data_IF_459193307218
#
_entry.id   IF_459193307218
#
_cell.length_a   1.000
_cell.length_b   1.000
_cell.length_c   1.000
_cell.angle_alpha   90.00
_cell.angle_beta   90.00
_cell.angle_gamma   90.00
#
_symmetry.space_group_name_H-M   'P 1'
#
loop_
_entity.id
_entity.type
_entity.pdbx_description
1 polymer ?
#
# COMPACT_ATOMS: atom_id res chain seq x y z
N UNK A 1 -8.38 -3.39 -18.93
CA UNK A 1 -9.60 -2.75 -19.94
C UNK A 1 -10.57 -3.97 -19.81
N UNK A 2 -12.05 -3.36 -19.12
CA UNK A 2 -13.47 -4.07 -19.46
C UNK A 2 -13.43 -4.16 -21.19
N UNK A 3 -13.66 -5.75 -21.07
CA UNK A 3 -14.48 -6.03 -22.71
C UNK A 3 -15.53 -6.79 -22.21
N UNK A 4 -16.35 -6.55 -21.55
CA UNK A 4 -18.21 -7.35 -20.92
C UNK A 4 -19.00 -5.92 -21.62
N UNK A 5 -20.13 -6.19 -22.48
CA UNK A 5 -20.82 -5.44 -22.28
C UNK A 5 -21.53 -4.98 -21.34
N UNK A 6 -22.04 -5.52 -19.99
CA UNK A 6 -22.91 -6.05 -19.13
C UNK A 6 -22.02 -4.53 -17.97
N UNK A 7 -21.04 -4.63 -18.42
CA UNK A 7 -20.23 -3.48 -17.15
C UNK A 7 -19.17 -2.22 -18.95
N UNK A 8 -20.08 -1.95 -19.37
CA UNK A 8 -20.35 -0.92 -20.90
C UNK A 8 -18.71 -1.05 -20.86
N UNK A 9 -18.14 -2.20 -21.43
CA UNK A 9 -16.90 -2.01 -21.80
C UNK A 9 -16.89 -3.35 -23.19
N UNK A 10 -16.28 -3.11 -24.29
CA UNK A 10 -15.97 -3.77 -25.40
C UNK A 10 -14.76 -4.19 -25.79
N UNK A 11 -14.55 -5.33 -27.06
CA UNK A 11 -13.29 -5.34 -27.48
C UNK A 11 -12.48 -4.46 -28.55
N UNK A 12 -13.65 -3.51 -28.80
CA UNK A 12 -13.37 -2.57 -29.85
C UNK A 12 -12.29 -1.39 -28.90
N UNK A 13 -12.77 -1.36 -27.17
CA UNK A 13 -12.15 -0.24 -26.32
C UNK A 13 -10.64 -1.19 -26.25
N UNK A 14 -10.56 -2.49 -26.08
CA UNK A 14 -9.13 -3.26 -26.01
C UNK A 14 -8.52 -2.77 -27.43
N UNK A 15 -8.82 -2.86 -28.11
CA UNK A 15 -8.31 -2.68 -29.82
C UNK A 15 -7.76 -0.99 -29.68
N UNK A 16 -8.82 -0.20 -29.05
CA UNK A 16 -8.49 1.10 -29.26
C UNK A 16 -7.32 1.78 -28.49
N UNK A 17 -7.31 0.72 -27.27
CA UNK A 17 -6.26 0.94 -26.33
C UNK A 17 -4.80 0.15 -26.58
N UNK A 18 -4.89 -0.52 -27.35
CA UNK A 18 -3.71 -1.25 -28.05
C UNK A 18 -3.32 -0.21 -29.23
N UNK A 19 -4.43 0.26 -30.02
CA UNK A 19 -3.61 1.37 -30.79
C UNK A 19 -3.18 2.54 -30.27
N UNK A 20 -3.48 2.99 -29.33
CA UNK A 20 -3.18 4.26 -28.42
C UNK A 20 -2.07 4.00 -27.60
N UNK A 21 -1.57 3.07 -26.96
CA UNK A 21 -0.50 2.80 -25.94
C UNK A 21 -0.15 1.41 -25.80
N UNK A 22 1.23 1.69 -25.72
CA UNK A 22 2.33 0.54 -25.78
C UNK A 22 2.61 -0.64 -24.52
N UNK A 23 1.78 -0.06 -23.19
CA UNK A 23 1.63 -0.58 -21.82
C UNK A 23 0.98 -2.20 -22.18
N UNK A 24 1.41 -3.03 -21.41
CA UNK A 24 0.84 -3.94 -21.17
C UNK A 24 -0.89 -4.41 -21.18
N UNK A 25 -1.66 -4.69 -21.95
CA UNK A 25 -3.28 -4.83 -21.58
C UNK A 25 -4.13 -5.68 -20.74
N UNK A 26 -4.45 -5.66 -19.80
CA UNK A 26 -5.00 -6.49 -19.04
C UNK A 26 -6.50 -6.67 -19.83
N UNK A 27 -7.26 -7.50 -20.46
CA UNK A 27 -8.91 -8.39 -20.95
C UNK A 27 -9.17 -8.20 -19.44
N UNK A 28 -10.61 -7.29 -18.87
CA UNK A 28 -11.19 -8.07 -17.66
C UNK A 28 -12.61 -7.86 -18.13
N UNK A 29 -12.79 -9.29 -18.17
CA UNK A 29 -14.39 -9.87 -18.72
C UNK A 29 -14.67 -11.47 -17.88
N UNK A 30 -15.86 -11.89 -18.30
CA UNK A 30 -15.96 -13.47 -17.68
C UNK A 30 -15.58 -14.54 -18.96
N UNK A 31 -14.63 -15.14 -18.38
CA UNK A 31 -13.61 -15.62 -19.72
C UNK A 31 -13.63 -17.10 -19.33
N UNK A 32 -14.30 -17.65 -19.83
CA UNK A 32 -14.67 -19.55 -19.49
C UNK A 32 -14.54 -20.64 -20.63
N UNK A 33 -13.91 -20.19 -21.75
CA UNK A 33 -14.06 -20.95 -22.88
C UNK A 33 -12.54 -20.28 -23.86
N UNK A 34 -11.73 -21.43 -24.25
CA UNK A 34 -10.61 -21.03 -25.16
C UNK A 34 -11.21 -20.15 -26.55
N UNK A 35 -12.52 -19.83 -26.68
CA UNK A 35 -12.09 -18.86 -27.95
C UNK A 35 -12.67 -17.80 -27.38
N UNK A 36 -12.59 -17.29 -26.25
CA UNK A 36 -12.45 -15.94 -25.09
C UNK A 36 -11.11 -15.64 -25.59
N UNK A 37 -10.22 -16.30 -25.03
CA UNK A 37 -8.66 -16.45 -24.77
C UNK A 37 -8.52 -16.05 -26.19
N UNK A 38 -8.41 -16.30 -27.16
CA UNK A 38 -8.30 -16.33 -28.50
C UNK A 38 -8.92 -15.22 -28.88
N UNK A 39 -9.72 -14.56 -28.84
CA UNK A 39 -10.64 -13.26 -29.16
C UNK A 39 -9.78 -12.30 -28.10
N UNK A 40 -9.38 -12.66 -27.05
CA UNK A 40 -8.56 -11.80 -26.45
C UNK A 40 -7.24 -11.53 -26.79
N UNK A 41 -6.76 -12.10 -27.16
CA UNK A 41 -5.35 -11.85 -28.19
C UNK A 41 -5.54 -11.51 -29.53
N UNK A 42 -6.21 -12.05 -30.16
CA UNK A 42 -6.84 -10.71 -31.68
C UNK A 42 -6.85 -9.42 -31.18
N UNK A 43 -7.84 -9.43 -30.23
CA UNK A 43 -7.88 -7.74 -30.17
C UNK A 43 -6.96 -6.96 -29.17
N UNK A 44 -5.28 -7.84 -29.06
CA UNK A 44 -4.32 -7.23 -28.44
C UNK A 44 -4.02 -7.53 -26.90
N UNK A 45 -4.56 -8.06 -26.49
CA UNK A 45 -4.60 -8.70 -24.84
C UNK A 45 -3.17 -8.92 -24.61
N UNK A 46 -2.59 -8.77 -23.62
CA UNK A 46 -1.30 -9.06 -22.94
C UNK A 46 -1.83 -9.57 -21.96
N UNK A 47 -3.02 -10.25 -21.21
CA UNK A 47 -3.06 -10.31 -19.85
C UNK A 47 -4.42 -10.77 -20.21
N UNK A 48 -5.03 -11.66 -19.64
CA UNK A 48 -6.57 -12.40 -18.91
C UNK A 48 -6.83 -12.09 -17.91
N UNK A 49 -7.86 -12.14 -17.35
CA UNK A 49 -8.66 -12.39 -15.83
C UNK A 49 -9.37 -13.50 -15.91
N UNK A 50 -9.30 -14.23 -15.26
CA UNK A 50 -10.07 -15.62 -14.99
C UNK A 50 -10.35 -15.78 -13.54
N UNK A 51 -11.73 -15.76 -13.51
CA UNK A 51 -12.72 -16.18 -11.99
C UNK A 51 -12.81 -17.01 -11.65
N UNK A 52 -12.14 -17.93 -10.45
CA UNK A 52 -12.32 -19.43 -9.71
C UNK A 52 -13.43 -19.36 -9.82
N UNK A 53 -14.42 -18.54 -9.26
CA UNK A 53 -15.91 -18.75 -8.78
C UNK A 53 -16.92 -19.38 -9.70
N UNK A 54 -16.09 -19.01 -11.05
CA UNK A 54 -16.82 -19.26 -12.40
C UNK A 54 -16.33 -20.50 -13.18
N UNK A 55 -15.14 -21.17 -12.77
CA UNK A 55 -14.49 -22.22 -13.39
C UNK A 55 -14.28 -23.12 -12.44
N UNK A 56 -14.52 -24.15 -13.11
CA UNK A 56 -14.04 -25.64 -12.10
C UNK A 56 -12.50 -25.92 -13.15
N UNK A 57 -11.90 -26.59 -12.05
CA UNK A 57 -10.71 -26.45 -11.89
C UNK A 57 -10.01 -27.75 -13.43
N UNK A 58 -10.68 -28.32 -14.07
CA UNK A 58 -10.45 -28.85 -15.37
C UNK A 58 -10.15 -27.52 -16.23
N UNK A 59 -11.76 -27.17 -16.35
CA UNK A 59 -11.63 -26.18 -17.04
C UNK A 59 -10.59 -24.87 -16.87
N UNK A 60 -10.49 -24.21 -15.79
CA UNK A 60 -9.52 -23.34 -15.38
C UNK A 60 -7.60 -24.49 -15.74
N UNK A 61 -7.19 -25.25 -15.88
CA UNK A 61 -6.32 -25.98 -15.55
C UNK A 61 -6.30 -25.70 -17.38
N UNK A 62 -7.49 -26.03 -18.13
CA UNK A 62 -6.99 -25.53 -19.97
C UNK A 62 -6.90 -24.54 -20.23
N UNK A 63 -7.46 -23.72 -19.03
CA UNK A 63 -7.36 -22.63 -19.68
C UNK A 63 -5.93 -21.80 -19.30
N UNK A 64 -5.24 -22.26 -18.06
CA UNK A 64 -4.07 -21.61 -17.80
C UNK A 64 -2.89 -21.92 -19.21
N UNK A 65 -3.03 -23.56 -19.70
CA UNK A 65 -2.35 -24.08 -20.53
C UNK A 65 -2.39 -23.00 -22.03
N UNK A 66 -3.35 -22.93 -22.20
CA UNK A 66 -3.69 -22.45 -23.17
C UNK A 66 -3.63 -20.87 -23.68
N UNK A 67 -3.66 -20.00 -22.47
CA UNK A 67 -2.91 -19.00 -22.31
C UNK A 67 -1.20 -18.80 -22.19
N UNK A 68 -0.73 -19.70 -21.96
CA UNK A 68 0.94 -20.00 -22.09
C UNK A 68 1.09 -20.64 -23.32
N UNK A 69 0.43 -21.08 -24.24
CA UNK A 69 0.26 -21.58 -26.11
C UNK A 69 -0.04 -20.30 -26.83
N UNK A 70 -0.55 -19.25 -26.20
CA UNK A 70 -0.69 -17.88 -26.54
C UNK A 70 0.21 -16.76 -26.40
N UNK A 71 0.93 -16.98 -25.53
CA UNK A 71 1.35 -16.00 -24.71
C UNK A 71 0.84 -14.85 -24.39
N UNK A 72 -0.29 -15.51 -23.34
CA UNK A 72 -1.29 -14.36 -22.50
C UNK A 72 -0.78 -14.66 -21.02
N UNK A 73 -0.28 -13.82 -20.07
CA UNK A 73 -1.01 -13.75 -19.06
C UNK A 73 -1.90 -13.63 -18.42
N UNK A 74 -1.73 -14.52 -17.08
CA UNK A 74 -3.40 -14.54 -16.39
C UNK A 74 -3.62 -13.95 -15.17
N UNK A 75 -4.72 -13.05 -14.93
CA UNK A 75 -4.79 -12.71 -13.34
C UNK A 75 -5.63 -13.52 -12.40
N UNK A 76 -5.56 -14.39 -12.17
CA UNK A 76 -6.57 -15.56 -11.12
C UNK A 76 -7.29 -14.90 -10.54
N UNK A 77 -7.94 -14.84 -10.21
CA UNK A 77 -9.28 -13.47 -8.79
C UNK A 77 -9.66 -14.63 -8.09
N UNK A 78 -9.28 -14.56 -6.62
CA UNK A 78 -9.73 -15.64 -5.74
C UNK A 78 -10.49 -14.55 -4.55
N UNK A 79 -11.85 -14.87 -4.18
CA UNK A 79 -12.52 -13.77 -2.89
C UNK A 79 -12.16 -14.42 -2.07
N UNK A 80 -11.93 -15.94 -1.36
CA UNK A 80 -11.72 -16.47 -0.02
C UNK A 80 -10.76 -17.71 0.18
N UNK A 81 -10.65 -18.09 1.35
CA UNK A 81 -9.32 -19.02 0.93
C UNK A 81 -9.77 -20.07 0.79
N UNK A 82 -10.34 -20.60 0.18
CA UNK A 82 -11.08 -22.16 -0.37
C UNK A 82 -10.49 -21.70 -2.25
N UNK A 83 -10.68 -20.67 -2.44
CA UNK A 83 -10.52 -20.00 -3.98
C UNK A 83 -8.86 -19.93 -3.97
N UNK A 84 -8.19 -19.37 -2.99
CA UNK A 84 -6.53 -18.85 -2.65
C UNK A 84 -6.02 -20.21 -3.10
N UNK A 85 -6.61 -21.01 -2.29
CA UNK A 85 -5.91 -22.51 -2.17
C UNK A 85 -6.18 -23.07 -3.66
N UNK A 86 -7.07 -23.46 -4.18
CA UNK A 86 -7.35 -23.68 -5.65
C UNK A 86 -6.35 -23.08 -6.30
N UNK A 87 -6.42 -21.87 -6.46
CA UNK A 87 -5.69 -20.94 -7.25
C UNK A 87 -3.93 -21.71 -7.28
N UNK A 88 -3.64 -21.70 -5.90
CA UNK A 88 -2.14 -21.97 -5.46
C UNK A 88 -1.94 -23.40 -6.36
N UNK A 89 -3.05 -24.36 -5.88
CA UNK A 89 -2.59 -25.62 -6.02
C UNK A 89 -2.72 -25.45 -8.00
N UNK A 90 -3.53 -25.13 -8.31
CA UNK A 90 -3.69 -25.03 -9.99
C UNK A 90 -2.22 -24.46 -10.84
N UNK A 91 -1.43 -23.39 -9.98
CA UNK A 91 -0.18 -23.35 -10.34
C UNK A 91 -0.42 -21.80 -11.14
N UNK A 92 -1.47 -20.90 -10.88
CA UNK A 92 -1.76 -19.81 -11.17
C UNK A 92 -0.27 -19.00 -11.11
N UNK A 93 0.15 -17.87 -12.08
CA UNK A 93 1.49 -17.23 -11.56
C UNK A 93 0.99 -16.23 -11.53
N UNK A 94 -0.03 -15.62 -11.33
CA UNK A 94 -0.50 -13.95 -10.70
C UNK A 94 -1.84 -14.69 -10.15
N UNK A 95 -1.98 -13.92 -8.71
CA UNK A 95 -3.04 -14.43 -8.14
C UNK A 95 -3.67 -12.87 -7.73
N UNK A 96 -4.77 -12.28 -8.40
CA UNK A 96 -5.77 -11.56 -7.59
C UNK A 96 -6.69 -11.61 -6.28
N UNK A 97 -6.42 -11.06 -5.60
CA UNK A 97 -7.56 -11.08 -4.01
C UNK A 97 -8.29 -9.61 -4.37
N UNK A 98 -9.93 -10.46 -4.62
CA UNK A 98 -10.84 -8.85 -4.70
C UNK A 98 -11.54 -8.87 -3.22
N UNK A 99 -11.20 -7.58 -3.19
CA UNK A 99 -11.93 -7.71 -1.55
C UNK A 99 -13.63 -7.30 -1.86
N UNK A 100 -14.10 -7.50 -3.30
CA UNK A 100 -15.33 -6.98 -3.39
C UNK A 100 -15.95 -8.27 -3.30
N UNK A 101 -17.15 -8.75 -2.05
CA UNK A 101 -18.32 -9.63 -3.11
C UNK A 101 -19.08 -9.53 -4.18
N UNK A 102 -19.08 -10.55 -4.59
CA UNK A 102 -19.64 -9.93 -5.95
C UNK A 102 -21.20 -10.69 -6.41
N UNK A 103 -21.75 -11.01 -4.94
CA UNK A 103 -23.31 -11.16 -4.45
C UNK A 103 -23.69 -9.92 -3.81
N UNK A 104 -23.01 -9.72 -2.97
CA UNK A 104 -23.48 -8.38 -1.93
C UNK A 104 -22.87 -7.11 -2.65
N UNK A 105 -21.81 -7.02 -3.45
CA UNK A 105 -21.02 -5.91 -3.52
C UNK A 105 -20.17 -5.24 -2.25
N UNK A 106 -20.37 -6.02 -1.24
CA UNK A 106 -19.68 -5.14 0.07
C UNK A 106 -18.20 -5.23 -0.13
N UNK A 107 -17.44 -4.65 0.25
CA UNK A 107 -15.79 -4.45 0.22
C UNK A 107 -15.20 -4.81 1.78
N UNK A 108 -14.67 -5.56 1.57
CA UNK A 108 -13.89 -5.91 2.89
C UNK A 108 -12.57 -5.84 2.74
N UNK A 109 -11.85 -4.99 3.25
CA UNK A 109 -10.27 -4.94 3.12
C UNK A 109 -9.83 -5.81 3.65
N UNK A 110 -10.37 -5.72 5.29
CA UNK A 110 -9.71 -6.65 5.90
C UNK A 110 -9.17 -8.07 5.83
N UNK A 111 -10.43 -8.65 5.56
CA UNK A 111 -9.89 -10.05 5.03
C UNK A 111 -9.53 -9.94 3.65
N UNK A 112 -9.42 -9.12 3.20
CA UNK A 112 -8.52 -9.16 1.43
C UNK A 112 -6.97 -9.33 1.94
N UNK A 113 -6.60 -8.65 2.66
CA UNK A 113 -5.00 -8.20 3.28
C UNK A 113 -4.63 -9.43 4.01
N UNK A 114 -5.81 -10.08 4.84
CA UNK A 114 -5.57 -11.11 5.22
C UNK A 114 -5.20 -12.58 4.43
N UNK A 115 -5.64 -12.64 3.47
CA UNK A 115 -5.67 -13.35 2.15
C UNK A 115 -4.31 -12.88 1.34
N UNK A 116 -4.34 -11.91 1.18
CA UNK A 116 -3.13 -11.37 0.37
C UNK A 116 -1.97 -11.85 1.31
N UNK A 117 -1.49 -11.80 2.62
CA UNK A 117 -0.60 -12.76 3.34
C UNK A 117 -0.18 -13.81 3.53
N UNK A 118 -1.06 -14.60 2.67
CA UNK A 118 -1.06 -16.24 2.48
C UNK A 118 -0.72 -16.11 1.18
N UNK A 119 -0.74 -15.55 0.03
CA UNK A 119 0.11 -15.53 -1.29
C UNK A 119 1.59 -16.10 -1.11
N UNK A 120 1.72 -17.04 -1.69
CA UNK A 120 3.22 -17.75 -1.62
C UNK A 120 4.10 -16.52 -2.43
N UNK A 121 5.44 -16.38 -1.97
CA UNK A 121 6.21 -15.11 -2.51
C UNK A 121 6.72 -15.73 -3.93
N UNK A 122 6.71 -17.13 -4.38
CA UNK A 122 6.75 -17.43 -5.70
C UNK A 122 5.76 -16.85 -6.64
N UNK A 123 4.77 -16.65 -6.18
CA UNK A 123 3.66 -16.08 -7.15
C UNK A 123 3.79 -13.98 -6.60
N UNK A 124 2.71 -13.85 -8.03
CA UNK A 124 2.31 -12.01 -7.74
C UNK A 124 1.76 -12.35 -7.36
N UNK A 125 1.19 -11.53 -6.48
CA UNK A 125 0.07 -10.89 -5.55
C UNK A 125 -0.38 -9.89 -6.12
N UNK A 126 -2.02 -9.69 -6.28
CA UNK A 126 -2.26 -8.02 -6.86
C UNK A 126 -3.80 -8.20 -5.97
N UNK A 127 -3.46 -6.79 -4.92
CA UNK A 127 -4.95 -6.29 -4.58
C UNK A 127 -5.65 -5.77 -5.16
N UNK A 128 -6.98 -6.18 -5.35
CA UNK A 128 -8.15 -6.16 -6.26
C UNK A 128 -9.32 -5.06 -5.33
N UNK A 129 -9.98 -3.86 -5.70
CA UNK A 129 -11.01 -3.31 -4.93
C UNK A 129 -10.94 -2.52 -3.86
N UNK A 130 -11.79 -1.53 -3.44
CA UNK A 130 -12.01 -0.90 -2.16
C UNK A 130 -10.90 -0.16 -2.52
N UNK A 131 -9.59 0.23 -3.19
CA UNK A 131 -8.23 1.35 -3.08
C UNK A 131 -8.63 2.32 -3.74
N UNK A 132 -8.97 3.79 -2.72
CA UNK A 132 -9.31 4.47 -3.03
C UNK A 132 -8.06 5.51 -2.51
N UNK A 133 -7.43 5.36 -1.76
CA UNK A 133 -6.34 6.21 -0.94
C UNK A 133 -4.76 5.44 -1.46
N UNK A 134 -3.51 6.10 -0.88
CA UNK A 134 -2.37 5.97 -0.77
C UNK A 134 -2.22 5.39 0.01
N UNK A 135 -2.75 5.13 1.42
CA UNK A 135 -2.52 4.71 2.59
C UNK A 135 -3.05 3.40 2.42
N UNK A 136 -3.79 3.37 1.42
CA UNK A 136 -4.89 1.98 1.37
C UNK A 136 -4.35 1.04 0.75
N UNK A 137 -3.13 1.72 -0.90
CA UNK A 137 -2.64 0.79 -1.58
C UNK A 137 -1.23 0.42 -0.85
N UNK A 138 -0.59 1.25 0.38
CA UNK A 138 0.46 1.15 1.24
C UNK A 138 -0.02 0.11 2.34
N UNK A 139 -1.12 -0.22 2.68
CA UNK A 139 -1.65 -1.53 3.59
C UNK A 139 -1.43 -2.99 2.64
N UNK A 140 -1.87 -2.88 1.69
CA UNK A 140 -1.99 -4.18 0.86
C UNK A 140 -0.64 -4.50 0.49
N UNK A 141 0.36 -3.05 -0.01
CA UNK A 141 1.87 -3.46 0.16
C UNK A 141 2.76 -3.76 0.91
N UNK A 142 2.49 -3.60 2.62
CA UNK A 142 2.57 -4.35 3.49
C UNK A 142 2.00 -5.54 4.41
N UNK A 143 1.00 -6.08 3.45
CA UNK A 143 0.45 -7.09 3.40
C UNK A 143 0.78 -8.59 2.80
N UNK A 144 2.02 -7.79 1.39
CA UNK A 144 2.81 -8.59 0.46
C UNK A 144 2.33 -8.89 -0.87
N UNK A 145 0.98 -7.44 -1.00
CA UNK A 145 1.13 -7.21 -2.76
C UNK A 145 1.92 -7.03 -3.26
N UNK A 146 2.45 -7.12 -4.37
CA UNK A 146 3.14 -6.50 -5.34
C UNK A 146 2.87 -6.15 -5.89
N UNK A 147 1.75 -5.42 -6.53
CA UNK A 147 0.57 -4.85 -7.47
C UNK A 147 -1.25 -4.82 -6.89
N UNK A 148 -1.53 -3.46 -7.18
CA UNK A 148 -2.83 -3.30 -7.16
C UNK A 148 -3.41 -3.10 -8.33
N UNK A 149 -5.09 -3.54 -8.51
CA UNK A 149 -6.04 -3.17 -9.39
C UNK A 149 -6.44 -2.35 -8.94
N UNK A 150 -6.69 -1.14 -10.06
CA UNK A 150 -7.65 0.05 -9.67
C UNK A 150 -8.47 0.55 -10.69
N UNK A 151 -9.70 0.32 -10.27
CA UNK A 151 -11.24 0.64 -11.48
C UNK A 151 -11.26 2.17 -11.34
N UNK A 152 -12.66 1.72 -10.51
CA UNK A 152 -13.43 2.71 -10.28
C UNK A 152 -13.22 4.36 -9.75
N UNK A 153 -11.86 3.88 -9.31
CA UNK A 153 -11.56 5.22 -8.41
C UNK A 153 -10.88 6.45 -9.24
N UNK A 154 -10.26 5.77 -9.89
CA UNK A 154 -9.95 5.97 -11.72
C UNK A 154 -10.75 6.72 -12.45
N UNK A 155 -11.87 6.12 -12.65
CA UNK A 155 -12.81 6.59 -13.54
C UNK A 155 -13.66 7.77 -13.19
N UNK A 156 -13.81 7.34 -11.43
CA UNK A 156 -14.76 8.89 -10.85
C UNK A 156 -14.23 10.12 -11.05
N UNK A 157 -12.18 9.65 -10.67
CA UNK A 157 -11.93 11.04 -10.62
C UNK A 157 -11.85 12.20 -11.36
N UNK A 158 -12.10 13.45 -11.11
CA UNK A 158 -11.83 14.37 -11.91
C UNK A 158 -10.84 14.52 -12.78
N UNK A 159 -9.81 13.78 -12.50
CA UNK A 159 -8.20 13.50 -13.06
C UNK A 159 -7.78 12.24 -12.94
N UNK A 160 -8.00 11.83 -13.60
CA UNK A 160 -7.68 10.17 -13.19
C UNK A 160 -6.15 10.18 -13.06
N UNK A 161 -5.40 11.19 -13.93
CA UNK A 161 -3.74 10.75 -14.19
C UNK A 161 -3.31 11.23 -12.73
N UNK A 162 -3.75 12.81 -12.31
CA UNK A 162 -3.47 13.26 -11.02
C UNK A 162 -4.13 11.90 -9.75
N UNK A 163 -4.91 11.32 -9.88
CA UNK A 163 -4.85 10.21 -8.75
C UNK A 163 -4.14 9.29 -9.07
N UNK A 164 -3.79 8.61 -10.10
CA UNK A 164 -2.79 8.15 -10.33
C UNK A 164 -1.54 8.14 -9.69
N UNK A 165 -1.49 9.14 -10.00
CA UNK A 165 -0.15 9.91 -9.53
C UNK A 165 -0.03 9.48 -8.16
N UNK A 166 -1.54 10.34 -7.11
CA UNK A 166 -1.48 10.10 -5.14
C UNK A 166 -0.93 9.04 -5.06
N UNK A 167 -2.08 8.13 -5.87
CA UNK A 167 -2.04 6.28 -5.30
C UNK A 167 -0.42 5.51 -5.39
N UNK A 168 0.44 6.46 -6.58
CA UNK A 168 1.59 5.85 -7.07
C UNK A 168 3.10 6.58 -5.71
N UNK A 169 2.26 7.77 -5.35
CA UNK A 169 3.21 8.82 -4.69
C UNK A 169 3.79 8.01 -3.44
N UNK A 170 5.61 8.22 -4.06
CA UNK A 170 6.49 8.26 -2.46
C UNK A 170 7.12 9.28 -2.29
N UNK A 171 8.23 9.52 -1.54
CA UNK A 171 8.00 8.06 -0.27
C UNK A 171 6.43 8.53 0.52
N UNK A 172 6.37 7.48 1.47
CA UNK A 172 5.32 7.65 2.34
C UNK A 172 5.46 8.68 3.04
N UNK A 173 4.51 9.70 3.83
CA UNK A 173 4.76 10.40 4.59
C UNK A 173 3.95 10.30 5.80
N UNK A 174 4.89 10.21 7.05
CA UNK A 174 4.34 10.08 8.31
C UNK A 174 4.39 11.10 9.39
N UNK A 175 3.15 11.27 10.16
CA UNK A 175 3.05 12.60 10.94
C UNK A 175 3.40 11.67 12.47
N UNK A 176 4.10 12.03 12.90
CA UNK A 176 4.58 11.37 14.54
C UNK A 176 4.20 12.05 15.46
N UNK A 177 3.78 11.24 17.05
CA UNK A 177 3.71 12.20 18.05
C UNK A 177 2.17 12.58 18.60
N UNK A 178 1.06 12.42 17.26
CA UNK A 178 -0.67 12.90 17.90
C UNK A 178 -1.18 12.28 18.79
N UNK A 179 -1.21 13.28 19.74
CA UNK A 179 -2.17 13.19 21.16
C UNK A 179 -3.53 13.71 20.63
N UNK A 180 -4.04 14.38 19.45
CA UNK A 180 -5.54 15.27 19.41
C UNK A 180 -6.28 14.53 18.01
N UNK A 181 -7.40 14.39 18.26
CA UNK A 181 -8.25 14.40 17.05
C UNK A 181 -7.85 15.30 15.89
N UNK A 182 -7.73 16.69 16.32
CA UNK A 182 -7.73 17.63 15.49
C UNK A 182 -6.67 17.98 14.84
N UNK A 183 -5.49 17.37 15.33
CA UNK A 183 -4.25 17.05 14.88
C UNK A 183 -3.91 15.66 13.57
N UNK A 184 -4.99 14.94 13.90
CA UNK A 184 -4.92 13.86 13.00
C UNK A 184 -5.91 14.27 11.93
N UNK A 185 -6.89 15.02 12.07
CA UNK A 185 -7.87 15.74 11.12
C UNK A 185 -6.51 16.53 10.12
N UNK A 186 -5.87 17.45 10.90
CA UNK A 186 -4.79 18.11 9.96
C UNK A 186 -4.02 17.52 8.57
N UNK A 187 -3.30 15.88 9.96
CA UNK A 187 -2.13 15.04 8.75
C UNK A 187 -3.17 14.80 7.80
N UNK A 188 -4.23 14.18 7.99
CA UNK A 188 -5.24 13.56 6.75
C UNK A 188 -5.60 14.62 6.06
N UNK A 189 -6.12 15.89 5.76
CA UNK A 189 -6.13 16.69 4.60
C UNK A 189 -5.08 17.34 4.31
N UNK A 190 -3.54 17.14 5.13
CA UNK A 190 -2.35 18.03 4.26
C UNK A 190 -1.50 16.34 3.33
N UNK A 191 -2.60 15.28 3.35
CA UNK A 191 -2.42 14.04 2.60
C UNK A 191 -1.17 13.28 3.00
N UNK A 192 -1.15 13.38 4.69
CA UNK A 192 -0.10 12.38 4.98
C UNK A 192 -0.80 11.09 4.84
N UNK A 193 -0.02 9.87 5.18
CA UNK A 193 -0.19 8.44 4.85
C UNK A 193 -0.37 7.68 5.99
N UNK A 194 0.59 7.87 6.99
CA UNK A 194 1.02 7.42 8.52
C UNK A 194 0.79 8.43 9.58
N UNK A 195 -0.10 7.85 10.12
CA UNK A 195 -0.40 8.57 11.40
C UNK A 195 0.18 7.96 13.01
N UNK A 196 1.13 8.69 13.74
CA UNK A 196 2.20 7.73 15.13
C UNK A 196 2.04 8.20 16.13
N UNK A 197 1.24 7.43 16.58
CA UNK A 197 1.02 7.39 18.08
C UNK A 197 1.63 6.97 19.61
N UNK A 198 2.35 7.73 20.36
CA UNK A 198 3.28 7.26 21.06
C UNK A 198 2.86 6.89 22.25
N UNK A 199 3.08 5.91 22.45
CA UNK A 199 2.40 4.64 23.83
C UNK A 199 3.69 4.44 24.50
N UNK A 200 4.30 6.09 24.90
CA UNK A 200 5.41 5.89 25.63
C UNK A 200 5.09 6.70 27.49
N UNK A 201 4.73 6.44 28.26
CA UNK A 201 3.98 7.43 29.55
C UNK A 201 5.18 8.26 29.33
N UNK A 202 6.58 8.74 29.75
CA UNK A 202 7.36 9.16 29.80
C UNK A 202 8.14 10.36 28.39
N UNK A 203 7.14 9.84 27.87
CA UNK A 203 7.50 10.91 26.53
C UNK A 203 6.53 11.99 26.41
N UNK A 204 7.14 13.36 25.86
CA UNK A 204 6.33 14.56 25.97
C UNK A 204 5.37 14.66 25.02
N UNK A 205 4.93 13.43 24.28
CA UNK A 205 4.28 13.20 23.24
C UNK A 205 3.60 12.01 23.46
N UNK A 206 3.19 11.62 24.58
CA UNK A 206 2.37 10.42 25.01
C UNK A 206 0.90 10.62 24.70
N UNK A 207 0.70 9.99 23.95
CA UNK A 207 -0.80 9.61 23.63
C UNK A 207 -1.36 8.77 24.58
N UNK A 208 -2.72 8.38 24.93
CA UNK A 208 -3.29 7.12 26.12
C UNK A 208 -3.71 6.42 25.14
N UNK A 209 -3.78 6.42 24.13
CA UNK A 209 -4.61 5.13 23.17
C UNK A 209 -3.84 5.47 21.69
N UNK A 210 -4.24 4.96 20.96
CA UNK A 210 -4.35 4.86 18.92
C UNK A 210 -5.60 5.79 19.24
N UNK A 211 -5.51 6.72 18.60
CA UNK A 211 -7.08 7.68 18.02
C UNK A 211 -7.37 6.62 16.62
N UNK A 212 -8.88 7.57 16.57
CA UNK A 212 -9.43 7.00 15.20
C UNK A 212 -8.79 7.40 14.15
N UNK A 213 -8.35 6.53 13.03
CA UNK A 213 -7.80 7.41 11.55
C UNK A 213 -8.75 7.66 10.73
N UNK A 214 -8.59 8.32 9.38
CA UNK A 214 -9.43 7.96 8.81
C UNK A 214 -8.77 7.46 7.81
N UNK A 215 -9.97 6.36 6.12
CA UNK A 215 -9.11 5.79 5.52
C UNK A 215 -7.89 6.19 4.71
N UNK A 216 -7.54 7.70 5.07
CA UNK A 216 -6.37 8.55 4.32
C UNK A 216 -4.76 7.88 4.79
N UNK A 217 -5.16 7.73 6.31
CA UNK A 217 -3.99 7.36 6.88
C UNK A 217 -4.04 5.47 7.50
N UNK A 218 -2.75 5.55 7.47
CA UNK A 218 -2.49 4.41 8.63
C UNK A 218 -2.09 4.74 10.16
N UNK A 219 -2.96 4.18 10.88
CA UNK A 219 -2.44 4.26 12.16
C UNK A 219 -1.34 3.12 12.46
N UNK A 220 -0.01 4.01 13.18
CA UNK A 220 0.95 3.73 13.89
C UNK A 220 1.26 4.01 15.40
N UNK A 221 0.95 2.50 16.09
CA UNK A 221 1.35 3.01 17.57
C UNK A 221 3.06 2.72 17.47
N UNK A 222 3.67 3.68 18.63
CA UNK A 222 5.18 3.67 18.72
C UNK A 222 5.18 3.60 19.83
N UNK A 223 6.39 2.59 20.15
CA UNK A 223 6.82 1.99 21.42
C UNK A 223 8.12 1.61 21.76
N UNK A 224 8.40 1.37 23.00
CA UNK A 224 9.89 1.36 23.51
C UNK A 224 9.68 -0.19 24.28
N UNK A 225 10.11 -1.48 23.61
CA UNK A 225 10.14 -2.86 24.21
C UNK A 225 9.19 -3.39 23.45
N UNK A 226 8.14 -4.09 24.33
CA UNK A 226 7.13 -4.99 23.73
C UNK A 226 5.79 -4.20 23.63
N UNK A 227 5.63 -4.39 22.10
CA UNK A 227 4.17 -3.61 21.38
C UNK A 227 2.71 -4.31 22.50
N UNK A 228 1.58 -4.45 22.20
CA UNK A 228 0.78 -4.69 22.89
C UNK A 228 -0.73 -4.34 22.04
N UNK A 229 -1.44 -4.86 21.46
CA UNK A 229 -2.87 -5.20 20.67
C UNK A 229 -3.40 -3.81 20.63
N UNK A 230 -3.51 -2.89 19.79
CA UNK A 230 -4.11 -1.79 20.04
C UNK A 230 -5.17 -1.09 18.68
N UNK A 231 -5.46 -2.19 17.71
CA UNK A 231 -5.91 -1.85 16.73
C UNK A 231 -5.14 -1.03 15.65
N UNK A 232 -4.01 -1.04 15.88
CA UNK A 232 -2.80 0.12 14.37
C UNK A 232 -2.63 -0.63 13.46
N UNK A 233 -2.78 -0.18 12.52
CA UNK A 233 -2.44 -0.92 10.91
C UNK A 233 -0.60 -1.63 11.57
N UNK A 234 0.32 -0.71 12.12
CA UNK A 234 1.46 -1.48 12.60
C UNK A 234 1.71 -0.55 13.90
N UNK A 235 3.24 -1.32 14.51
CA UNK A 235 3.92 -0.71 15.41
C UNK A 235 5.37 -0.54 14.89
N UNK A 236 5.45 0.53 15.49
CA UNK A 236 7.10 0.85 15.49
C UNK A 236 7.57 0.97 16.71
N UNK A 237 8.55 -0.34 17.00
CA UNK A 237 9.33 -0.59 18.08
C UNK A 237 10.51 -0.04 18.11
N UNK A 238 10.62 0.41 18.85
CA UNK A 238 12.16 0.72 19.73
C UNK A 238 12.80 -0.20 20.66
N UNK A 239 14.01 -0.14 20.48
CA UNK A 239 14.76 -1.17 21.90
C UNK A 239 14.91 -0.13 23.24
N UNK A 240 14.68 -0.87 23.92
CA UNK A 240 14.81 0.07 25.22
C UNK A 240 16.52 -0.32 25.58
N UNK A 241 16.93 1.02 25.83
CA UNK A 241 18.25 1.73 26.24
C UNK A 241 18.28 2.18 27.84
N UNK A 242 19.06 1.39 28.76
CA UNK A 242 19.32 2.17 29.90
C UNK A 242 19.75 3.71 29.96
N UNK A 243 19.05 4.43 30.48
CA UNK A 243 19.80 6.19 30.20
C UNK A 243 19.46 6.94 29.14
N UNK A 244 18.48 6.21 28.79
CA UNK A 244 18.05 6.85 27.29
C UNK A 244 16.39 6.34 27.22
N UNK A 245 15.89 7.76 26.81
CA UNK A 245 13.88 7.28 26.66
C UNK A 245 14.15 6.46 25.68
N UNK A 246 14.45 5.98 24.72
CA UNK A 246 14.32 5.11 23.96
C UNK A 246 15.81 4.43 22.99
N UNK A 247 16.01 3.84 22.65
CA UNK A 247 17.30 3.35 21.08
C UNK A 247 16.85 4.25 19.86
N UNK A 248 17.93 4.78 19.48
CA UNK A 248 18.02 5.61 17.86
C UNK A 248 16.98 4.69 16.74
N UNK A 249 17.36 4.09 16.02
CA UNK A 249 16.44 3.26 15.58
C UNK A 249 15.47 2.21 15.74
N UNK A 250 14.25 1.75 14.87
CA UNK A 250 13.25 1.50 15.04
C UNK A 250 13.08 -0.08 13.90
N UNK A 251 11.89 -0.97 14.44
CA UNK A 251 11.70 -1.39 13.52
C UNK A 251 9.94 -1.24 13.52
N UNK A 252 9.28 -1.56 11.95
CA UNK A 252 8.08 -1.47 11.75
C UNK A 252 7.88 -3.16 11.77
N UNK A 253 6.64 -3.32 12.27
CA UNK A 253 5.82 -4.32 12.47
C UNK A 253 4.48 -4.24 12.22
N UNK A 254 4.05 -5.54 11.58
CA UNK A 254 2.56 -5.59 10.98
C UNK A 254 2.04 -7.03 11.39
N UNK A 255 1.58 -7.80 12.04
CA UNK A 255 0.55 -8.20 13.04
C UNK A 255 2.60 -9.13 13.35
N UNK A 256 3.43 -8.51 13.84
CA UNK A 256 4.88 -9.08 14.89
C UNK A 256 5.74 -9.52 13.68
N UNK A 257 5.53 -9.50 12.17
CA UNK A 257 6.61 -9.39 11.32
C UNK A 257 6.45 -8.14 10.98
N UNK A 258 8.55 -8.27 10.79
CA UNK A 258 9.17 -7.21 10.41
C UNK A 258 9.10 -6.66 8.77
N UNK A 259 8.48 -5.46 8.77
CA UNK A 259 7.88 -4.96 6.98
C UNK A 259 8.56 -3.72 7.23
N UNK A 260 9.30 -2.61 7.95
CA UNK A 260 10.45 -1.93 7.44
C UNK A 260 11.18 -1.83 8.43
N UNK A 261 12.23 -0.55 8.42
CA UNK A 261 12.97 -0.27 9.36
C UNK A 261 13.35 1.17 9.36
N UNK A 262 13.25 1.64 10.44
CA UNK A 262 13.20 3.02 10.84
C UNK A 262 14.53 3.64 10.69
N UNK A 263 14.98 4.54 10.54
CA UNK A 263 16.61 4.85 11.15
C UNK A 263 16.53 6.28 10.95
N UNK A 264 16.35 6.60 12.75
CA UNK A 264 16.38 7.99 13.47
C UNK A 264 17.52 8.61 13.55
N UNK A 265 17.40 9.74 13.48
CA UNK A 265 18.69 11.12 13.54
C UNK A 265 17.95 11.85 15.51
N UNK A 266 18.61 11.18 16.55
CA UNK A 266 17.96 11.34 17.61
C UNK A 266 18.25 13.10 17.68
N UNK A 267 17.61 14.08 18.29
CA UNK A 267 17.76 15.61 18.38
C UNK A 267 19.05 15.99 18.91
N UNK A 268 19.53 15.78 19.75
CA UNK A 268 20.95 15.72 20.59
C UNK A 268 22.27 15.19 19.85
N UNK A 269 21.92 13.95 19.09
CA UNK A 269 23.24 13.25 17.82
C UNK A 269 23.32 14.43 16.59
N UNK A 270 24.11 14.51 16.42
CA UNK A 270 25.26 15.18 15.35
C UNK A 270 25.66 14.46 14.34
N UNK A 271 25.07 13.91 13.17
CA UNK A 271 25.62 12.60 12.79
C UNK A 271 25.49 12.96 10.63
N UNK A 272 26.51 13.53 10.21
CA UNK A 272 26.60 13.79 9.00
C UNK A 272 26.35 12.85 7.97
N UNK A 273 26.56 11.66 8.25
CA UNK A 273 26.43 10.46 7.34
C UNK A 273 24.95 9.68 7.50
N UNK A 274 24.31 10.42 8.34
CA UNK A 274 22.75 9.29 8.78
C UNK A 274 22.16 10.06 7.20
N UNK A 275 22.04 10.38 6.24
CA UNK A 275 21.71 10.02 4.91
C UNK A 275 21.85 9.12 3.81
N UNK A 276 23.77 8.74 3.93
CA UNK A 276 24.56 8.30 3.63
C UNK A 276 23.78 6.75 3.75
N UNK A 277 24.15 6.31 5.51
CA UNK A 277 23.72 5.19 5.96
C UNK A 277 22.52 4.96 5.51
N UNK A 278 21.36 5.62 5.54
CA UNK A 278 20.16 5.61 4.91
C UNK A 278 20.00 5.31 3.91
N UNK A 279 20.91 5.85 2.49
CA UNK A 279 20.96 5.17 1.36
C UNK A 279 21.11 3.94 1.01
N UNK A 280 21.86 3.66 1.93
CA UNK A 280 22.51 2.14 1.67
C UNK A 280 22.33 1.13 2.34
N UNK A 281 20.63 1.40 2.69
CA UNK A 281 20.36 0.45 4.00
C UNK A 281 19.31 -0.79 2.64
N UNK A 282 19.45 -2.11 3.42
CA UNK A 282 18.65 -2.94 2.26
C UNK A 282 16.87 -2.62 2.91
N UNK A 283 16.01 -2.98 1.89
CA UNK A 283 14.71 -3.30 2.08
C UNK A 283 13.73 -1.59 2.38
N UNK A 284 12.58 -1.89 3.00
CA UNK A 284 12.05 -0.46 2.94
C UNK A 284 12.42 -0.07 4.32
N UNK A 285 12.86 1.20 3.92
CA UNK A 285 13.79 2.50 5.17
C UNK A 285 12.85 3.53 5.09
N UNK A 286 12.43 3.67 6.71
CA UNK A 286 11.49 5.16 6.90
C UNK A 286 12.72 5.70 8.03
N UNK A 287 13.05 7.42 6.84
CA UNK A 287 13.77 8.21 7.60
C UNK A 287 13.18 8.89 8.17
N UNK A 288 13.90 9.17 9.45
CA UNK A 288 13.62 9.82 10.42
C UNK A 288 14.64 11.05 10.91
N UNK A 289 14.32 11.68 11.85
CA UNK A 289 15.26 12.49 12.59
C UNK A 289 15.68 14.04 11.87
N UNK A 290 15.09 14.79 12.74
CA UNK A 290 15.32 16.29 12.53
C UNK A 290 14.47 16.90 11.05
N UNK A 291 13.69 16.27 10.48
CA UNK A 291 12.85 16.19 9.10
C UNK A 291 11.89 17.25 9.10
N UNK A 292 12.07 18.16 8.21
CA UNK A 292 11.04 18.98 7.87
C UNK A 292 10.74 19.82 6.72
N UNK A 293 9.69 20.49 6.23
CA UNK A 293 9.51 21.52 4.93
C UNK A 293 11.00 21.76 4.26
N UNK A 294 12.01 22.60 5.00
CA UNK A 294 13.28 22.63 5.02
C UNK A 294 14.41 22.28 4.33
N UNK A 295 13.93 20.43 4.64
CA UNK A 295 15.22 19.73 4.49
C UNK A 295 14.53 18.24 3.78
N UNK A 296 13.70 18.06 4.04
CA UNK A 296 12.70 16.75 3.35
C UNK A 296 12.59 16.50 2.15
N UNK A 297 12.56 17.49 1.33
CA UNK A 297 13.00 17.33 -0.23
C UNK A 297 14.20 17.05 -0.48
N UNK A 298 15.53 17.15 -0.20
CA UNK A 298 16.63 17.08 -0.27
C UNK A 298 16.93 15.70 0.37
N UNK A 299 16.45 15.24 1.70
CA UNK A 299 16.80 13.89 1.92
C UNK A 299 16.10 12.98 1.20
N UNK A 300 14.38 13.44 0.60
CA UNK A 300 14.28 12.31 -0.31
C UNK A 300 14.58 11.94 -1.94
N UNK A 301 15.39 12.93 -2.04
CA UNK A 301 16.23 13.00 -3.65
C UNK A 301 17.79 12.07 -3.11
N UNK A 302 17.98 12.42 -2.30
CA UNK A 302 19.45 11.88 -1.77
C UNK A 302 18.93 9.79 -1.66
N UNK A 303 18.08 9.90 -0.23
CA UNK A 303 18.02 8.45 0.31
C UNK A 303 16.85 7.85 -0.36
N UNK A 304 15.80 8.20 -0.89
CA UNK A 304 15.27 7.79 -1.67
C UNK A 304 14.08 6.80 -0.84
N UNK A 305 14.04 6.62 0.55
CA UNK A 305 13.44 6.23 1.19
C UNK A 305 11.69 5.70 1.23
N UNK A 306 11.73 4.97 1.16
CA UNK A 306 10.08 4.07 1.18
C UNK A 306 9.35 4.88 1.93
N UNK A 307 9.31 5.89 3.20
CA UNK A 307 8.52 6.41 3.78
C UNK A 307 9.48 7.29 4.46
N UNK A 308 8.99 8.82 4.93
CA UNK A 308 9.68 9.79 6.02
C UNK A 308 9.26 10.12 7.03
N UNK A 309 9.79 10.25 8.22
CA UNK A 309 8.64 10.05 10.22
C UNK A 309 9.11 11.91 10.20
N UNK A 310 8.41 12.37 10.54
CA UNK A 310 8.73 13.92 11.17
C UNK A 310 7.38 13.85 12.38
N UNK A 311 8.32 14.52 13.87
CA UNK A 311 7.38 14.39 14.75
C UNK A 311 7.61 15.90 15.60
N UNK A 312 8.94 16.17 16.47
CA UNK A 312 8.84 17.59 16.54
C UNK A 312 8.65 18.95 15.78
N UNK A 313 9.35 18.68 14.80
CA UNK A 313 9.99 20.14 14.32
C UNK A 313 8.29 20.60 12.78
N UNK A 314 7.22 19.28 13.41
CA UNK A 314 5.67 19.82 12.99
C UNK A 314 5.32 20.53 14.45
N UNK A 315 5.74 20.91 15.56
CA UNK A 315 4.95 21.04 16.35
C UNK A 315 5.35 22.38 16.33
N UNK A 316 3.75 22.96 17.31
CA UNK A 316 3.88 24.31 17.64
C UNK A 316 3.75 24.06 19.61
N UNK A 317 3.93 22.99 20.42
CA UNK A 317 4.32 22.60 21.22
C UNK A 317 4.60 21.10 21.75
N UNK A 318 5.27 20.70 22.43
CA UNK A 318 5.31 19.07 22.67
C UNK A 318 3.63 18.39 22.86
N UNK A 319 3.94 17.29 21.65
CA UNK A 319 2.21 17.07 21.62
C UNK A 319 1.08 17.95 20.85
N UNK A 320 1.38 19.27 20.34
CA UNK A 320 0.68 19.82 19.51
C UNK A 320 1.38 20.12 18.38
N UNK A 321 -0.15 19.65 17.30
CA UNK A 321 1.02 20.15 15.77
C UNK A 321 0.55 21.18 15.86
N UNK A 322 1.49 21.81 14.50
CA UNK A 322 0.98 23.08 13.90
C UNK A 322 0.62 22.49 12.52
N UNK A 323 -0.62 23.18 12.34
CA UNK A 323 -0.81 23.14 10.83
C UNK A 323 -0.51 23.26 9.32
N UNK A 324 0.46 24.23 9.57
CA UNK A 324 1.31 25.07 8.62
C UNK A 324 2.37 24.68 8.35
N UNK A 325 2.92 23.89 9.70
CA UNK A 325 4.06 22.85 9.23
C UNK A 325 4.13 22.00 8.79
N UNK A 326 2.78 20.51 8.94
CA UNK A 326 2.76 19.66 8.66
C UNK A 326 2.34 19.81 7.05
N UNK A 327 1.45 20.58 6.87
CA UNK A 327 0.85 21.23 5.04
C UNK A 327 2.34 21.49 4.64
N UNK A 328 3.22 21.84 5.00
CA UNK A 328 4.63 22.57 3.95
C UNK A 328 5.64 21.12 4.38
N UNK A 329 5.64 20.11 5.31
CA UNK A 329 6.63 18.67 5.48
C UNK A 329 5.52 18.23 4.25
N UNK A 330 4.37 18.06 4.07
CA UNK A 330 3.98 16.59 3.60
C UNK A 330 4.12 17.36 2.08
N UNK A 331 4.09 18.91 1.71
CA UNK A 331 4.30 19.55 0.19
C UNK A 331 5.68 19.05 0.03
N UNK A 332 6.50 19.14 0.67
CA UNK A 332 8.07 18.74 0.53
C UNK A 332 8.56 18.05 0.26
N UNK A 333 7.96 16.79 0.82
CA UNK A 333 8.09 15.36 0.73
C UNK A 333 7.91 15.08 -0.59
N UNK A 334 6.39 15.44 -1.05
CA UNK A 334 6.24 14.73 -2.52
C UNK A 334 6.39 15.96 -3.67
N UNK A 335 7.60 16.82 -3.84
CA UNK A 335 8.22 17.65 -4.57
C UNK A 335 9.65 16.80 -4.83
#
# INVERSE_FOLDING_TARGET
MLVDERFGGTWDDLRAARGASGVPLLAKGFFSTEEHLRTATAAGADAVLLLLRDLDDDVLRALLRLAGELALDTLVEAHDAVELERAIALGAPVIGINARDLSTFAIDRSAQLELVARVPNDRIAVAESGIVTRAQGAAAELAGADAILVGSTLMQAPDPAAKLSELLARPLVKVCGLTREEDVAVAAEAGADLAGFVLVPDSPRAATEVLPVPDELLAVAVWVGEPHATGAALDQVHERVEGALRGRDAVLLREGEQVARLLDLPWEADDPEHWHHAAEAEGRVVLAGKLAADNVGEAVRRVRPWAVDASSRLEAAPGIKDPEKVRAFVQAARS
#
